data_IF_006751017109
#
_entry.id   IF_006751017109
#
_cell.length_a   1.000
_cell.length_b   1.000
_cell.length_c   1.000
_cell.angle_alpha   90.00
_cell.angle_beta   90.00
_cell.angle_gamma   90.00
#
_symmetry.space_group_name_H-M   'P 1'
#
loop_
_entity.id
_entity.type
_entity.pdbx_description
1 polymer ?
#
# COMPACT_ATOMS: atom_id res chain seq x y z
N UNK A 1 4.34 0.13 -18.61
CA UNK A 1 4.22 1.40 -17.79
C UNK A 1 5.15 2.25 -18.35
N UNK A 2 4.31 3.29 -18.53
CA UNK A 2 5.06 4.26 -19.45
C UNK A 2 6.15 5.39 -18.53
N UNK A 3 7.00 6.12 -18.91
CA UNK A 3 7.66 7.12 -17.75
C UNK A 3 6.76 8.25 -17.83
N UNK A 4 5.27 8.72 -18.22
CA UNK A 4 4.31 9.67 -17.79
C UNK A 4 2.97 8.64 -16.94
N UNK A 5 3.82 7.68 -16.67
CA UNK A 5 2.42 7.30 -15.43
C UNK A 5 2.89 7.31 -13.81
N UNK A 6 1.69 7.88 -13.59
CA UNK A 6 1.69 8.37 -11.53
C UNK A 6 1.36 7.16 -11.10
N UNK A 7 2.37 6.68 -10.17
CA UNK A 7 2.47 5.70 -9.17
C UNK A 7 2.23 6.39 -7.64
N UNK A 8 1.25 5.25 -6.79
CA UNK A 8 0.95 5.64 -5.61
C UNK A 8 1.75 4.73 -4.87
N UNK A 9 1.31 5.04 -4.02
CA UNK A 9 1.64 3.99 -2.42
C UNK A 9 0.61 4.78 -1.11
N UNK A 10 0.21 3.19 -0.44
CA UNK A 10 -0.45 3.79 0.60
C UNK A 10 0.61 3.08 1.71
N UNK A 11 0.78 3.72 2.87
CA UNK A 11 1.78 3.11 3.80
C UNK A 11 1.45 3.92 4.88
N UNK A 12 2.04 3.89 5.71
CA UNK A 12 1.99 5.01 7.46
C UNK A 12 2.06 5.89 7.06
N UNK A 13 1.68 6.92 8.10
CA UNK A 13 1.17 7.84 8.43
C UNK A 13 2.71 9.14 8.42
N UNK A 14 2.45 10.23 8.69
CA UNK A 14 3.40 10.99 8.58
C UNK A 14 4.78 11.07 7.71
N UNK A 15 4.88 10.20 6.35
CA UNK A 15 5.92 10.58 5.66
C UNK A 15 6.06 12.08 4.60
N UNK A 16 6.55 12.89 4.51
CA UNK A 16 6.63 14.27 3.28
C UNK A 16 7.21 13.69 2.01
N UNK A 17 7.12 15.02 1.34
CA UNK A 17 8.01 14.82 0.13
C UNK A 17 9.31 14.99 0.24
N UNK A 18 10.25 14.06 -0.53
CA UNK A 18 10.93 13.86 -0.27
C UNK A 18 11.98 12.48 0.61
N UNK A 19 10.96 12.17 1.04
CA UNK A 19 10.84 11.24 2.19
C UNK A 19 11.17 9.85 1.35
N UNK A 20 12.29 9.20 1.84
CA UNK A 20 11.94 7.12 0.96
C UNK A 20 11.79 6.62 1.44
N UNK A 21 10.98 5.94 1.24
CA UNK A 21 10.41 4.27 1.75
C UNK A 21 11.35 3.40 1.34
N UNK A 22 11.55 2.17 2.21
CA UNK A 22 12.25 1.31 2.16
C UNK A 22 11.23 -0.02 2.40
N UNK A 23 12.03 -1.15 1.86
CA UNK A 23 11.22 -2.62 2.17
C UNK A 23 11.17 -2.61 3.80
N UNK A 24 10.63 -3.40 4.52
CA UNK A 24 10.55 -3.71 5.74
C UNK A 24 10.88 -4.70 5.98
N UNK A 25 11.75 -5.39 6.61
CA UNK A 25 12.39 -6.63 7.19
C UNK A 25 11.14 -7.57 7.77
N UNK A 26 10.91 -8.66 6.95
CA UNK A 26 10.47 -9.61 7.75
C UNK A 26 9.55 -10.12 8.58
N UNK A 27 11.30 -9.57 9.90
CA UNK A 27 11.01 -10.20 10.84
C UNK A 27 10.55 -8.80 11.86
N UNK A 28 10.29 -7.77 11.12
CA UNK A 28 10.35 -6.34 11.79
C UNK A 28 8.94 -6.20 12.41
N UNK A 29 8.38 -6.36 13.71
CA UNK A 29 7.34 -6.22 14.07
C UNK A 29 6.99 -5.03 14.78
N UNK A 30 8.28 -3.44 14.77
CA UNK A 30 8.10 -2.47 15.00
C UNK A 30 6.80 -1.46 14.95
N UNK A 31 6.42 -2.03 13.45
CA UNK A 31 4.80 -1.38 13.27
C UNK A 31 3.94 -1.69 13.43
N UNK A 32 3.86 -2.78 14.29
CA UNK A 32 2.81 -3.30 14.37
C UNK A 32 2.07 -2.69 15.75
N UNK A 33 0.80 -2.47 15.41
CA UNK A 33 -0.01 -1.76 16.55
C UNK A 33 -1.22 -2.48 17.40
N UNK A 34 -1.35 -2.38 18.72
CA UNK A 34 -2.24 -3.14 19.26
C UNK A 34 -3.58 -2.81 18.71
N UNK A 35 -4.75 -3.76 18.65
CA UNK A 35 -5.71 -3.38 18.26
C UNK A 35 -6.13 -3.30 17.25
N UNK A 36 -4.97 -3.48 15.99
CA UNK A 36 -5.34 -3.41 14.58
C UNK A 36 -5.31 -5.13 13.80
N UNK A 37 -6.52 -5.37 13.36
CA UNK A 37 -6.87 -6.96 13.03
C UNK A 37 -5.85 -7.05 12.35
N UNK A 38 -5.53 -6.25 11.44
CA UNK A 38 -4.10 -7.16 10.36
C UNK A 38 -3.06 -7.17 11.33
N UNK A 39 -2.49 -6.37 12.14
CA UNK A 39 -1.56 -6.60 12.83
C UNK A 39 -1.70 -7.70 13.93
N UNK A 40 -2.49 -8.18 14.64
CA UNK A 40 -2.98 -8.68 15.28
C UNK A 40 -2.30 -10.73 14.36
N UNK A 41 -3.46 -10.33 13.73
CA UNK A 41 -3.43 -11.76 12.37
C UNK A 41 -1.99 -11.68 12.21
N UNK A 42 -0.82 -10.86 11.79
CA UNK A 42 0.41 -10.85 11.44
C UNK A 42 1.25 -11.34 12.82
N UNK A 43 0.94 -10.59 14.12
CA UNK A 43 1.59 -11.72 15.02
C UNK A 43 0.88 -13.24 15.42
N UNK A 44 0.20 -13.37 15.16
CA UNK A 44 -0.37 -14.48 15.35
C UNK A 44 -0.03 -14.98 14.21
N UNK A 45 0.81 -14.97 13.12
CA UNK A 45 1.15 -16.16 12.22
C UNK A 45 -0.20 -16.32 10.84
N UNK A 46 -1.24 -15.89 11.54
CA UNK A 46 -2.41 -16.10 10.50
C UNK A 46 -2.50 -15.64 8.92
N UNK A 47 -1.93 -16.41 8.03
CA UNK A 47 -1.87 -16.15 6.64
C UNK A 47 -2.89 -14.71 6.36
N UNK A 48 -2.08 -13.90 5.62
CA UNK A 48 -2.69 -12.70 5.12
C UNK A 48 -2.74 -13.08 3.15
N UNK A 49 -3.80 -12.04 2.42
CA UNK A 49 -3.56 -12.04 1.16
C UNK A 49 -2.78 -11.49 0.55
N UNK A 50 -2.14 -10.36 1.27
CA UNK A 50 -0.54 -9.86 0.83
C UNK A 50 0.45 -10.37 1.22
N UNK A 51 0.67 -11.96 1.80
CA UNK A 51 1.68 -12.78 2.16
C UNK A 51 2.70 -13.37 0.67
N UNK A 52 2.04 -13.28 -0.69
CA UNK A 52 2.45 -13.51 -1.53
C UNK A 52 3.52 -12.45 -2.30
N UNK A 53 3.42 -11.38 -1.53
CA UNK A 53 4.51 -10.17 -2.02
C UNK A 53 5.79 -10.40 -1.39
N UNK A 54 6.62 -10.20 -2.19
CA UNK A 54 7.83 -9.92 -1.94
C UNK A 54 8.40 -8.92 -0.54
N UNK A 55 8.81 -9.07 0.35
CA UNK A 55 8.81 -8.63 1.68
C UNK A 55 10.36 -7.31 1.49
N UNK A 56 10.84 -7.81 0.24
CA UNK A 56 12.07 -6.66 0.00
C UNK A 56 12.19 -5.91 -0.90
N UNK A 57 11.02 -5.61 -1.06
CA UNK A 57 10.05 -4.51 -2.13
C UNK A 57 9.20 -3.84 -2.11
N UNK A 58 9.71 -2.63 -1.97
CA UNK A 58 8.01 -1.19 -1.83
C UNK A 58 6.82 -1.61 -3.07
N UNK A 59 5.74 -1.34 -2.68
CA UNK A 59 5.01 -2.17 -3.89
C UNK A 59 4.18 -0.79 -4.04
N UNK A 60 3.93 -0.34 -5.48
CA UNK A 60 3.35 0.66 -5.94
C UNK A 60 2.17 0.49 -7.23
N UNK A 61 1.70 1.05 -7.55
CA UNK A 61 0.12 1.19 -8.11
C UNK A 61 0.20 2.07 -9.22
N UNK A 62 -0.34 2.55 -10.70
CA UNK A 62 -1.13 3.42 -11.14
C UNK A 62 -2.46 3.62 -10.83
N UNK A 63 -2.77 2.47 -9.89
CA UNK A 63 -4.42 2.76 -9.52
C UNK A 63 -4.47 3.74 -8.52
N UNK A 64 -4.94 4.56 -8.07
CA UNK A 64 -4.88 5.50 -6.79
C UNK A 64 -6.06 4.82 -6.27
N UNK A 65 -7.28 4.33 -6.34
CA UNK A 65 -8.26 4.00 -5.28
C UNK A 65 -7.44 2.08 -4.36
N UNK A 66 -6.45 1.80 -5.30
CA UNK A 66 -6.50 0.76 -4.77
C UNK A 66 -4.67 0.70 -3.73
N UNK A 67 -4.20 1.94 -4.25
CA UNK A 67 -3.28 2.85 -3.08
C UNK A 67 -4.07 2.82 -1.60
N UNK A 68 -5.33 3.86 -1.81
CA UNK A 68 -5.93 4.04 -0.71
C UNK A 68 -6.44 3.14 -0.50
N UNK A 69 -6.46 1.72 -0.32
CA UNK A 69 -7.19 0.75 0.14
C UNK A 69 -6.09 -0.02 1.72
N UNK A 70 -4.87 0.41 0.47
CA UNK A 70 -3.77 -0.27 1.28
C UNK A 70 -3.06 1.17 2.84
N UNK A 71 -3.57 2.02 2.15
CA UNK A 71 -3.45 2.91 3.23
C UNK A 71 -4.18 3.25 4.58
N UNK A 72 -5.68 2.96 4.09
CA UNK A 72 -6.45 2.30 5.06
C UNK A 72 -6.24 1.11 5.94
N UNK A 73 -5.89 0.53 5.61
CA UNK A 73 -4.84 -0.68 6.38
C UNK A 73 -4.32 -0.47 7.63
N UNK A 74 -3.21 1.07 7.27
CA UNK A 74 -3.00 1.05 8.59
C UNK A 74 -3.49 2.27 9.32
N UNK A 75 -3.36 2.51 10.89
CA UNK A 75 -4.17 2.91 11.60
C UNK A 75 -3.37 4.26 10.95
N UNK A 76 -4.03 5.76 10.96
CA UNK A 76 -3.93 7.12 10.43
C UNK A 76 -3.18 6.86 8.69
N UNK A 77 -3.08 5.76 8.24
CA UNK A 77 -2.25 5.92 7.20
C UNK A 77 -2.54 7.05 6.05
N UNK A 78 -1.63 6.81 5.27
CA UNK A 78 -1.36 8.00 3.95
C UNK A 78 -1.65 7.82 3.12
N UNK A 79 -1.49 8.38 1.81
CA UNK A 79 -1.83 8.18 0.55
C UNK A 79 -1.03 9.09 -0.11
N UNK A 80 0.15 8.21 -0.85
CA UNK A 80 0.98 9.80 -1.79
C UNK A 80 1.46 9.38 -2.70
N UNK A 81 1.61 10.19 -3.82
CA UNK A 81 2.32 10.04 -5.02
C UNK A 81 3.52 9.60 -4.59
N UNK A 82 3.81 8.94 -5.52
CA UNK A 82 6.03 8.31 -5.19
C UNK A 82 6.42 8.11 -6.77
N UNK A 83 7.63 8.45 -6.30
CA UNK A 83 8.67 8.33 -8.04
C UNK A 83 9.46 6.67 -7.44
N UNK A 84 9.84 5.76 -8.34
CA UNK A 84 11.08 4.81 -8.26
C UNK A 84 11.91 5.04 -8.59
N UNK A 85 13.11 4.19 -8.21
CA UNK A 85 14.39 3.94 -8.90
C UNK A 85 14.47 2.90 -9.13
N UNK A 86 15.41 2.23 -9.83
CA UNK A 86 15.79 0.55 -10.33
C UNK A 86 14.95 0.02 -10.81
N UNK A 87 15.00 -1.23 -10.97
CA UNK A 87 13.69 -2.23 -11.96
C UNK A 87 12.82 -2.16 -10.96
N UNK A 88 12.03 -2.62 -11.95
CA UNK A 88 10.72 -2.75 -11.21
C UNK A 88 10.23 -4.44 -11.78
N UNK A 89 9.33 -5.10 -10.80
CA UNK A 89 9.39 -6.53 -11.02
C UNK A 89 7.64 -6.44 -11.11
N UNK A 90 6.80 -6.71 -11.82
CA UNK A 90 5.45 -6.93 -11.45
C UNK A 90 4.77 -7.73 -10.42
N UNK A 91 4.07 -7.22 -9.95
CA UNK A 91 3.11 -7.87 -8.54
C UNK A 91 1.85 -8.32 -9.06
N UNK A 92 1.39 -9.41 -8.27
CA UNK A 92 0.39 -10.19 -8.75
C UNK A 92 -0.94 -9.84 -8.70
N UNK A 93 -0.89 -8.19 -7.77
CA UNK A 93 -2.26 -8.16 -7.89
C UNK A 93 -2.65 -8.03 -8.93
N UNK A 94 -4.51 -7.68 -8.55
CA UNK A 94 -5.30 -7.52 -9.73
C UNK A 94 -5.27 -6.03 -10.77
N UNK A 95 -4.76 -5.33 -10.06
CA UNK A 95 -4.51 -3.72 -10.82
C UNK A 95 -2.74 -3.77 -11.35
N UNK A 96 -2.40 -3.03 -12.62
CA UNK A 96 -1.11 -2.75 -13.02
C UNK A 96 -0.76 -2.37 -11.39
N UNK A 97 0.09 -3.37 -10.95
CA UNK A 97 1.02 -2.77 -9.37
C UNK A 97 2.76 -3.05 -10.03
N UNK A 98 3.27 -2.57 -9.20
CA UNK A 98 5.15 -3.01 -9.21
C UNK A 98 5.53 -2.98 -7.59
N UNK A 99 6.50 -4.03 -7.47
CA UNK A 99 7.63 -3.70 -6.49
C UNK A 99 8.61 -2.77 -7.07
N UNK A 100 9.48 -2.05 -6.30
CA UNK A 100 10.68 -1.65 -6.69
C UNK A 100 11.60 -1.65 -5.13
N UNK A 101 12.81 -1.59 -5.48
CA UNK A 101 13.68 -1.78 -4.25
C UNK A 101 13.39 -0.94 -3.42
N UNK A 102 13.25 0.74 -3.90
CA UNK A 102 12.61 1.66 -3.25
C UNK A 102 11.90 2.66 -3.85
N UNK A 103 11.19 3.94 -2.87
CA UNK A 103 10.33 4.73 -3.72
C UNK A 103 10.80 6.06 -2.57
N UNK A 104 10.09 7.50 -3.45
CA UNK A 104 10.57 8.64 -2.87
C UNK A 104 9.22 9.36 -3.20
N UNK A 105 8.39 9.63 -1.89
CA UNK A 105 7.49 10.70 -1.79
C UNK A 105 7.62 11.88 -2.39
N UNK A 106 6.82 11.83 -3.65
CA UNK A 106 6.82 13.24 -4.22
C UNK A 106 5.49 14.32 -4.04
N UNK A 107 4.62 14.03 -3.06
CA UNK A 107 3.53 14.09 -2.94
C UNK A 107 2.92 14.04 -1.43
N UNK A 108 2.32 14.27 -0.98
CA UNK A 108 1.20 13.30 0.38
C UNK A 108 -0.45 14.21 -0.41
N UNK A 109 -1.03 12.87 -0.99
CA UNK A 109 -2.58 13.11 -1.42
C UNK A 109 -3.13 13.12 -0.79
N UNK A 110 -3.09 12.54 0.29
CA UNK A 110 -4.12 12.30 1.69
C UNK A 110 -3.41 11.85 2.95
N UNK A 111 -3.01 13.02 3.92
CA UNK A 111 -2.11 12.72 5.02
C UNK A 111 -2.81 11.61 6.07
N UNK A 112 -4.46 11.34 5.98
CA UNK A 112 -5.13 10.60 6.89
C UNK A 112 -6.34 9.77 6.27
N UNK A 113 -6.21 8.98 5.84
CA UNK A 113 -7.23 7.84 5.05
C UNK A 113 -7.92 7.69 5.87
N UNK A 114 -9.40 7.87 5.39
CA UNK A 114 -10.19 7.34 6.77
C UNK A 114 -11.72 7.21 5.22
N UNK A 115 -11.97 5.37 5.27
CA UNK A 115 -13.00 5.07 4.31
C UNK A 115 -14.44 5.34 4.76
N UNK A 116 -15.06 6.06 4.18
CA UNK A 116 -16.76 6.02 4.20
C UNK A 116 -17.18 4.72 4.12
N UNK A 117 -18.54 4.34 4.78
CA UNK A 117 -19.08 3.45 4.05
C UNK A 117 -19.48 2.81 2.61
N UNK A 118 -19.92 4.01 2.01
CA UNK A 118 -19.65 4.93 0.52
C UNK A 118 -18.49 3.97 -0.15
N UNK A 119 -17.03 4.26 0.55
CA UNK A 119 -16.23 4.11 -0.24
C UNK A 119 -15.80 2.67 -0.07
N UNK A 120 -16.11 1.94 0.93
CA UNK A 120 -16.01 0.95 1.52
C UNK A 120 -16.83 -0.40 0.19
N UNK A 121 -17.53 -0.28 0.20
CA UNK A 121 -18.97 -0.56 -1.25
C UNK A 121 -18.43 -0.35 -2.76
N UNK A 122 -17.99 1.10 -2.66
CA UNK A 122 -17.13 1.79 -4.10
C UNK A 122 -16.43 0.15 -4.30
N UNK A 123 -15.29 0.34 -3.34
CA UNK A 123 -14.35 -0.32 -3.29
C UNK A 123 -14.15 -1.89 -3.51
N UNK A 124 -15.27 -2.37 -3.05
CA UNK A 124 -15.70 -4.13 -2.88
C UNK A 124 -16.06 -4.54 -4.52
N UNK A 125 -17.00 -3.34 -4.64
CA UNK A 125 -17.56 -3.59 -6.10
C UNK A 125 -16.47 -3.63 -7.25
N UNK A 126 -15.33 -2.54 -7.18
CA UNK A 126 -14.56 -2.22 -7.97
C UNK A 126 -13.41 -3.89 -7.95
N UNK A 127 -13.37 -4.38 -7.02
CA UNK A 127 -11.58 -5.07 -6.59
C UNK A 127 -12.45 -6.55 -6.55
N UNK A 128 -13.53 -6.91 -5.47
CA UNK A 128 -14.17 -7.99 -5.51
C UNK A 128 -15.26 -8.37 -6.24
N UNK A 129 -15.51 -7.94 -7.44
CA UNK A 129 -16.66 -7.70 -8.24
C UNK A 129 -18.06 -7.88 -7.65
N UNK A 130 -18.36 -8.11 -9.09
CA UNK A 130 -20.14 -7.89 -8.40
C UNK A 130 -21.08 -9.31 -7.81
N UNK A 131 -19.97 -10.48 -8.24
CA UNK A 131 -20.52 -11.67 -7.31
C UNK A 131 -20.55 -11.56 -5.61
N UNK A 132 -19.90 -10.30 -5.43
CA UNK A 132 -19.88 -9.98 -3.45
C UNK A 132 -20.95 -9.68 -3.09
#
# INVERSE_FOLDING_TARGET
MTATDRLYHGGPPGLRPGDLITPRQADDTSHLIDGCPTCEARRAGTPLPTDDLDPALVYVTTDRDYATIFAAGYPDGGLYRVETDGPLTPSPDPVPSWGAPSARVVAVLDPLVRLSAHDVRRFARRYLGSAA
#
